data_IF_677505891682
#
_entry.id   IF_677505891682
#
_cell.length_a   1.000
_cell.length_b   1.000
_cell.length_c   1.000
_cell.angle_alpha   90.00
_cell.angle_beta   90.00
_cell.angle_gamma   90.00
#
_symmetry.space_group_name_H-M   'P 1'
#
loop_
_entity.id
_entity.type
_entity.pdbx_description
1 polymer ?
#
# COMPACT_ATOMS: atom_id res chain seq x y z
N UNK A 1 22.56 -5.37 -21.95
CA UNK A 1 21.53 -5.37 -21.13
C UNK A 1 20.80 -4.28 -21.15
N UNK A 2 19.34 -4.97 -21.13
CA UNK A 2 18.54 -3.21 -21.67
C UNK A 2 18.20 -2.20 -20.26
N UNK A 3 17.45 -1.45 -20.14
CA UNK A 3 17.48 -0.24 -19.55
C UNK A 3 16.96 -1.22 -18.05
N UNK A 4 16.11 -1.93 -18.13
CA UNK A 4 15.10 -2.50 -17.22
C UNK A 4 16.03 -3.45 -16.79
N UNK A 5 16.99 -4.48 -17.34
CA UNK A 5 17.23 -5.44 -16.99
C UNK A 5 18.50 -4.76 -15.69
N UNK A 6 18.96 -3.51 -15.94
CA UNK A 6 20.03 -3.15 -14.50
C UNK A 6 19.27 -2.53 -13.68
N UNK A 7 17.86 -2.08 -14.14
CA UNK A 7 16.97 -1.75 -12.53
C UNK A 7 16.71 -2.68 -12.18
N UNK A 8 16.60 -3.62 -12.45
CA UNK A 8 16.22 -5.58 -12.01
C UNK A 8 17.46 -6.05 -11.09
N UNK A 9 18.71 -5.53 -11.64
CA UNK A 9 19.78 -6.17 -10.91
C UNK A 9 20.05 -5.41 -9.39
N UNK A 10 19.98 -3.47 -9.54
CA UNK A 10 19.76 -2.43 -9.03
C UNK A 10 19.13 -2.87 -8.00
N UNK A 11 17.49 -3.15 -7.76
CA UNK A 11 16.86 -3.49 -7.25
C UNK A 11 17.15 -4.88 -6.85
N UNK A 12 17.65 -5.82 -6.55
CA UNK A 12 17.59 -7.50 -6.62
C UNK A 12 18.95 -7.28 -5.40
N UNK A 13 19.66 -6.43 -5.72
CA UNK A 13 21.19 -6.20 -4.90
C UNK A 13 21.19 -5.75 -3.61
N UNK A 14 20.01 -5.46 -3.25
CA UNK A 14 19.14 -4.92 -1.76
C UNK A 14 19.92 -4.24 -0.53
N UNK A 15 19.40 -3.04 -0.54
CA UNK A 15 20.04 -2.44 0.92
C UNK A 15 19.25 -2.39 2.11
N UNK A 16 19.85 -3.18 2.47
CA UNK A 16 19.44 -3.19 4.31
C UNK A 16 19.28 -1.38 5.01
N UNK A 17 19.93 -0.69 4.56
CA UNK A 17 19.94 0.97 5.18
C UNK A 17 19.05 1.90 4.70
N UNK A 18 17.60 1.28 4.04
CA UNK A 18 16.72 1.99 3.66
C UNK A 18 15.81 3.43 3.94
N UNK A 19 15.55 2.47 5.67
CA UNK A 19 14.47 3.24 6.32
C UNK A 19 14.84 4.16 7.30
N UNK A 20 16.62 4.27 7.71
CA UNK A 20 16.99 4.44 8.91
C UNK A 20 17.04 6.34 9.02
N UNK A 21 17.27 7.05 7.73
CA UNK A 21 16.43 8.51 7.78
C UNK A 21 15.40 8.60 7.89
N UNK A 22 14.23 7.87 7.36
CA UNK A 22 12.82 8.19 7.54
C UNK A 22 12.84 7.82 9.10
N UNK A 23 13.39 7.23 10.12
CA UNK A 23 13.14 6.88 11.24
C UNK A 23 13.36 8.43 12.04
N UNK A 24 15.08 8.74 11.64
CA UNK A 24 15.94 9.93 12.19
C UNK A 24 15.17 11.05 11.63
N UNK A 25 14.88 11.37 10.69
CA UNK A 25 13.80 12.47 10.46
C UNK A 25 12.59 12.50 11.45
N UNK A 26 12.40 11.20 11.46
CA UNK A 26 10.70 11.12 12.22
C UNK A 26 10.70 12.12 13.71
N UNK A 27 12.13 11.38 14.25
CA UNK A 27 11.91 11.70 15.36
C UNK A 27 12.35 12.83 15.99
N UNK A 28 13.01 13.60 15.00
CA UNK A 28 13.83 14.48 14.93
C UNK A 28 12.36 15.99 15.23
N UNK A 29 11.78 15.34 14.20
CA UNK A 29 10.19 16.36 13.62
C UNK A 29 9.35 16.46 15.34
N UNK A 30 9.30 14.73 15.78
CA UNK A 30 8.49 14.89 17.03
C UNK A 30 8.91 15.67 18.25
N UNK A 31 10.60 15.56 18.28
CA UNK A 31 10.82 16.34 18.95
C UNK A 31 10.37 17.99 18.52
N UNK A 32 10.40 18.21 18.05
CA UNK A 32 10.89 19.83 16.76
C UNK A 32 9.09 20.37 17.43
N UNK A 33 8.14 19.00 17.17
CA UNK A 33 7.08 19.54 17.15
C UNK A 33 5.95 19.23 18.64
N UNK A 34 7.29 18.92 19.57
CA UNK A 34 6.56 18.66 20.82
C UNK A 34 5.57 18.94 21.36
N UNK A 35 5.40 20.59 21.11
CA UNK A 35 4.69 21.50 22.04
C UNK A 35 3.72 21.69 21.28
N UNK A 36 2.79 21.20 20.02
CA UNK A 36 2.04 20.90 19.47
C UNK A 36 0.62 20.18 20.46
N UNK A 37 -0.39 20.55 20.75
CA UNK A 37 -1.31 19.36 22.04
C UNK A 37 -2.02 18.78 21.11
N UNK A 38 -2.37 19.06 19.91
CA UNK A 38 -3.11 18.40 18.89
C UNK A 38 -2.55 17.26 18.57
N UNK A 39 -3.06 15.77 18.90
CA UNK A 39 -1.90 14.78 18.36
C UNK A 39 -2.14 14.61 16.84
N UNK A 40 -2.95 15.21 15.79
CA UNK A 40 -3.25 14.50 14.53
C UNK A 40 -2.54 16.08 13.71
N UNK A 41 -2.64 17.45 14.41
CA UNK A 41 -2.14 18.36 13.61
C UNK A 41 -0.09 18.47 13.78
N UNK A 42 0.13 17.72 15.03
CA UNK A 42 1.39 17.22 15.38
C UNK A 42 1.88 15.88 14.05
N UNK A 43 1.37 15.01 13.83
CA UNK A 43 1.36 14.20 12.99
C UNK A 43 1.31 14.41 11.70
N UNK A 44 0.97 15.26 11.00
CA UNK A 44 0.95 15.75 9.61
C UNK A 44 1.93 16.84 9.86
N UNK A 45 2.68 17.79 10.72
CA UNK A 45 3.77 18.29 11.14
C UNK A 45 4.90 17.46 10.33
N UNK A 46 4.94 16.44 11.43
CA UNK A 46 5.90 15.64 11.37
C UNK A 46 5.65 14.88 9.96
N UNK A 47 4.68 14.17 9.10
CA UNK A 47 4.86 13.63 7.84
C UNK A 47 5.22 14.97 6.80
N UNK A 48 5.09 16.24 6.90
CA UNK A 48 5.45 16.81 5.82
C UNK A 48 6.92 17.72 5.95
N UNK A 49 7.63 17.49 7.49
CA UNK A 49 8.81 17.95 8.24
C UNK A 49 9.50 16.50 6.96
N UNK A 50 8.70 15.33 7.41
CA UNK A 50 9.49 14.17 6.15
C UNK A 50 9.71 14.87 5.04
N UNK A 51 8.54 14.89 4.36
CA UNK A 51 8.74 15.00 2.81
C UNK A 51 9.42 16.02 2.45
N UNK A 52 9.89 17.40 3.47
CA UNK A 52 10.84 18.30 3.18
C UNK A 52 12.19 18.25 3.42
N UNK A 53 12.50 17.21 4.33
CA UNK A 53 14.12 16.85 4.27
C UNK A 53 14.56 15.46 3.83
N UNK A 54 13.90 14.42 3.60
CA UNK A 54 13.80 13.30 3.14
C UNK A 54 14.93 13.61 2.01
N UNK A 55 15.89 12.95 1.91
CA UNK A 55 17.05 13.08 0.61
C UNK A 55 16.49 12.45 0.02
N UNK A 56 16.25 12.83 -1.60
CA UNK A 56 15.45 12.98 -2.70
C UNK A 56 16.98 12.12 -3.71
N UNK A 57 17.15 10.94 -4.59
CA UNK A 57 17.75 10.45 -5.09
C UNK A 57 17.30 9.72 -6.43
N UNK A 58 18.21 9.89 -7.62
CA UNK A 58 17.38 9.76 -9.05
C UNK A 58 18.30 8.43 -9.31
N UNK A 59 18.26 7.52 -9.51
CA UNK A 59 18.64 6.37 -10.06
C UNK A 59 19.32 7.13 -11.75
N UNK A 60 20.23 6.41 -12.55
CA UNK A 60 20.42 6.39 -13.40
C UNK A 60 19.84 5.59 -14.96
N UNK A 61 19.09 4.61 -15.03
CA UNK A 61 18.06 4.47 -15.19
C UNK A 61 16.56 4.16 -15.03
N UNK A 62 16.68 5.24 -13.90
CA UNK A 62 15.03 5.31 -13.86
C UNK A 62 14.20 6.66 -14.81
N UNK A 63 12.76 6.12 -14.88
CA UNK A 63 11.92 6.88 -15.98
C UNK A 63 10.37 6.66 -14.45
N UNK A 64 11.29 6.46 -13.71
CA UNK A 64 10.03 7.12 -12.16
C UNK A 64 10.83 7.24 -11.03
N UNK A 65 10.37 8.56 -10.61
CA UNK A 65 11.00 9.36 -9.80
C UNK A 65 10.35 8.99 -8.21
N UNK A 66 10.99 8.98 -7.07
CA UNK A 66 10.49 8.15 -5.74
C UNK A 66 11.35 7.24 -5.67
N UNK A 67 12.08 6.84 -4.86
CA UNK A 67 13.09 5.70 -4.60
C UNK A 67 13.55 6.44 -2.79
N UNK A 68 13.93 5.24 -2.16
CA UNK A 68 14.54 5.14 -0.93
C UNK A 68 16.43 5.54 -1.13
N UNK A 69 16.96 6.41 -0.24
CA UNK A 69 18.60 6.36 -0.91
C UNK A 69 19.19 5.06 -0.54
N UNK A 70 20.21 4.73 -1.38
CA UNK A 70 20.79 3.49 -1.72
C UNK A 70 21.80 3.53 -0.85
N UNK A 71 22.82 4.19 -0.70
CA UNK A 71 24.26 4.43 -0.19
C UNK A 71 24.08 5.80 0.46
N UNK A 72 23.97 5.80 2.11
CA UNK A 72 23.75 6.75 2.99
C UNK A 72 24.30 6.20 4.05
N UNK A 73 25.64 5.85 4.30
CA UNK A 73 25.59 5.28 5.64
C UNK A 73 25.62 7.06 6.68
N UNK A 74 25.32 6.53 7.53
CA UNK A 74 25.31 7.74 8.31
C UNK A 74 26.56 7.75 9.32
N UNK A 75 26.91 9.34 9.50
CA UNK A 75 28.02 10.08 10.08
C UNK A 75 28.42 9.28 11.33
N UNK A 76 29.36 9.54 12.22
CA UNK A 76 29.42 9.42 14.04
C UNK A 76 28.23 10.23 14.56
N UNK A 77 28.09 11.41 13.75
CA UNK A 77 27.05 12.01 14.59
C UNK A 77 26.05 11.98 14.12
N UNK A 78 25.58 11.71 12.81
CA UNK A 78 24.09 11.28 12.71
C UNK A 78 23.59 10.10 13.11
N UNK A 79 25.02 8.90 13.42
CA UNK A 79 24.76 8.05 14.24
C UNK A 79 24.48 8.19 16.08
N UNK A 80 25.22 9.02 16.49
CA UNK A 80 24.72 9.49 17.52
C UNK A 80 23.24 10.18 17.56
N UNK A 81 23.11 11.10 16.86
CA UNK A 81 21.90 11.68 16.77
C UNK A 81 20.94 10.51 16.64
N UNK A 82 20.88 9.48 15.72
CA UNK A 82 19.68 8.59 15.52
C UNK A 82 19.64 7.82 16.49
N UNK A 83 20.19 7.59 17.50
CA UNK A 83 20.09 7.09 19.08
C UNK A 83 19.83 7.96 19.94
N UNK A 84 19.96 8.97 19.88
CA UNK A 84 19.19 10.29 20.96
C UNK A 84 18.26 10.25 20.46
N UNK A 85 17.65 10.48 19.16
CA UNK A 85 16.43 10.72 19.25
C UNK A 85 15.45 9.48 19.00
N UNK A 86 16.65 8.08 18.79
CA UNK A 86 15.06 7.25 18.86
C UNK A 86 14.99 6.66 20.37
N UNK A 87 16.02 7.63 21.53
CA UNK A 87 15.50 7.25 23.07
C UNK A 87 14.60 7.78 23.66
N UNK A 88 14.63 9.01 22.73
CA UNK A 88 13.28 10.49 22.83
C UNK A 88 11.95 10.01 22.40
N UNK A 89 12.19 9.43 21.40
CA UNK A 89 10.80 8.70 20.40
C UNK A 89 10.34 7.35 21.45
N UNK A 90 11.23 6.76 22.22
CA UNK A 90 11.03 5.77 23.03
C UNK A 90 10.01 5.96 24.21
N UNK A 91 10.50 7.61 24.64
CA UNK A 91 10.37 7.92 26.22
C UNK A 91 8.71 8.39 26.21
N UNK A 92 8.31 8.89 24.78
CA UNK A 92 7.66 9.94 24.34
C UNK A 92 6.65 9.04 24.09
N UNK A 93 6.63 7.75 23.35
CA UNK A 93 5.75 6.87 23.02
C UNK A 93 5.19 7.01 21.32
N UNK A 94 4.80 5.92 20.43
CA UNK A 94 4.73 6.37 19.14
C UNK A 94 3.91 6.96 18.42
N UNK A 95 4.36 8.10 17.86
CA UNK A 95 3.07 8.50 17.60
C UNK A 95 1.75 8.12 16.78
N UNK A 96 2.18 6.79 15.97
CA UNK A 96 1.39 6.19 15.01
C UNK A 96 0.65 5.15 16.71
N UNK A 97 -0.22 5.89 16.96
CA UNK A 97 -1.16 4.46 17.50
C UNK A 97 -1.58 3.20 17.30
N UNK A 98 -1.74 2.16 18.26
CA UNK A 98 -2.46 1.12 17.43
C UNK A 98 -3.61 1.10 16.52
N UNK A 99 -4.25 2.14 17.23
CA UNK A 99 -5.69 2.79 16.80
C UNK A 99 -5.45 3.44 15.34
N UNK A 100 -4.54 3.61 14.48
CA UNK A 100 -4.90 4.12 13.24
C UNK A 100 -5.29 3.48 12.16
N UNK A 101 -5.70 2.33 12.22
CA UNK A 101 -6.01 1.18 11.76
C UNK A 101 -5.10 0.57 11.00
N UNK A 102 -5.06 -0.29 10.47
CA UNK A 102 -3.98 -1.30 9.82
C UNK A 102 -3.80 -0.20 8.99
N UNK A 103 -2.17 0.51 8.98
CA UNK A 103 -1.53 1.65 8.12
C UNK A 103 -1.04 0.52 6.49
N UNK A 104 -1.56 -0.45 6.29
CA UNK A 104 -1.40 -1.87 5.44
C UNK A 104 -2.59 -2.66 5.13
N UNK A 105 -2.63 -3.42 3.89
CA UNK A 105 -3.92 -4.25 3.45
C UNK A 105 -5.34 -2.62 3.18
N UNK A 106 -4.61 -1.62 2.20
CA UNK A 106 -5.53 -0.55 2.17
C UNK A 106 -4.79 -0.39 0.52
N UNK A 107 -5.46 0.24 -0.20
CA UNK A 107 -5.44 1.39 -1.43
C UNK A 107 -6.14 2.73 -1.19
N UNK A 108 -5.35 3.73 -1.77
CA UNK A 108 -5.61 5.55 -1.92
C UNK A 108 -6.52 5.40 -2.94
N UNK A 109 -7.46 6.34 -2.69
CA UNK A 109 -8.01 6.96 -3.94
C UNK A 109 -6.97 7.54 -4.91
N UNK A 110 -6.53 6.65 -5.56
CA UNK A 110 -5.29 7.41 -6.42
C UNK A 110 -6.51 7.70 -7.77
N UNK A 111 -7.53 7.60 -7.98
CA UNK A 111 -8.78 8.37 -8.90
C UNK A 111 -8.79 9.36 -8.48
N UNK A 112 -9.30 9.97 -7.22
CA UNK A 112 -9.85 11.03 -6.99
C UNK A 112 -7.95 12.20 -7.14
N UNK A 113 -7.13 11.69 -6.71
CA UNK A 113 -6.02 12.36 -7.05
C UNK A 113 -5.46 12.88 -8.61
N UNK A 114 -5.76 11.79 -9.84
CA UNK A 114 -5.65 11.82 -10.91
C UNK A 114 -7.19 12.82 -11.67
N UNK A 115 -7.96 12.71 -10.58
CA UNK A 115 -9.20 13.55 -11.26
C UNK A 115 -9.17 15.15 -10.79
N UNK A 116 -8.49 15.06 -9.48
CA UNK A 116 -8.84 17.11 -9.53
C UNK A 116 -7.21 17.47 -8.90
N UNK A 117 -6.30 16.52 -8.76
CA UNK A 117 -4.82 16.67 -8.45
C UNK A 117 -5.00 16.71 -6.68
N UNK A 118 -3.76 17.53 -6.58
CA UNK A 118 -3.41 17.43 -4.66
C UNK A 118 -4.35 18.85 -4.30
N UNK A 119 -4.18 19.60 -5.18
CA UNK A 119 -4.76 21.70 -5.51
C UNK A 119 -6.22 21.39 -5.62
N UNK A 120 -7.36 20.24 -6.60
CA UNK A 120 -8.29 20.33 -6.30
C UNK A 120 -8.86 19.52 -4.82
N UNK A 121 -7.95 18.41 -4.21
CA UNK A 121 -8.48 17.79 -3.00
C UNK A 121 -7.95 19.18 -2.23
N UNK A 122 -6.78 19.95 -1.70
CA UNK A 122 -6.99 21.11 -1.28
C UNK A 122 -8.04 22.41 -0.96
N UNK A 123 -8.55 22.45 -2.41
CA UNK A 123 -9.98 23.42 -2.88
C UNK A 123 -11.37 22.47 -1.82
N UNK A 124 -11.30 20.93 -2.13
CA UNK A 124 -12.15 20.67 -1.74
C UNK A 124 -12.33 20.79 0.23
N UNK A 125 -11.12 20.57 0.26
CA UNK A 125 -10.72 20.73 2.30
C UNK A 125 -11.37 21.89 2.73
N UNK A 126 -10.62 23.24 1.60
CA UNK A 126 -11.46 24.82 1.79
C UNK A 126 -12.03 24.41 2.20
N UNK A 127 -13.34 24.33 1.16
CA UNK A 127 -14.57 24.61 1.02
C UNK A 127 -15.50 23.97 2.36
N UNK A 128 -14.94 22.97 2.66
CA UNK A 128 -15.68 21.43 3.71
C UNK A 128 -14.79 22.64 4.94
N UNK A 129 -14.09 23.02 5.08
CA UNK A 129 -13.54 23.56 6.62
C UNK A 129 -14.40 24.73 6.44
N UNK A 130 -14.90 25.69 5.94
CA UNK A 130 -15.64 26.84 5.34
C UNK A 130 -17.23 26.63 5.89
N UNK A 131 -17.31 25.40 5.65
CA UNK A 131 -18.77 25.25 5.58
C UNK A 131 -18.70 24.68 7.34
N UNK A 132 -17.69 24.46 7.89
CA UNK A 132 -17.97 23.65 9.65
C UNK A 132 -19.24 24.67 10.24
N UNK A 133 -20.25 24.32 10.81
CA UNK A 133 -21.10 25.12 11.38
C UNK A 133 -20.93 24.02 13.04
N UNK A 134 -20.33 25.46 14.23
CA UNK A 134 -19.74 25.49 15.01
C UNK A 134 -20.59 25.22 15.98
N UNK A 135 -21.94 24.96 16.00
CA UNK A 135 -22.93 24.25 16.74
C UNK A 135 -22.94 22.98 17.03
N UNK A 136 -22.62 22.49 15.51
CA UNK A 136 -22.79 20.72 15.41
C UNK A 136 -21.83 20.60 16.34
N UNK A 137 -22.00 19.30 17.10
CA UNK A 137 -21.29 18.40 17.43
C UNK A 137 -20.10 18.09 16.99
N UNK A 138 -18.86 17.28 16.75
CA UNK A 138 -17.75 17.14 16.53
C UNK A 138 -16.84 17.61 15.67
N UNK A 139 -17.23 19.31 15.60
CA UNK A 139 -16.80 20.55 14.90
C UNK A 139 -15.26 20.65 14.83
N UNK A 140 -14.78 20.35 15.95
CA UNK A 140 -13.11 20.63 16.73
C UNK A 140 -12.22 19.44 15.90
N UNK A 141 -13.48 18.18 16.14
CA UNK A 141 -12.24 16.77 15.11
C UNK A 141 -12.71 17.06 13.73
N UNK A 142 -13.38 17.85 13.35
CA UNK A 142 -13.18 17.40 11.47
C UNK A 142 -12.43 18.77 11.62
N UNK A 143 -12.74 19.99 11.72
CA UNK A 143 -11.52 20.86 11.86
C UNK A 143 -10.14 20.81 12.01
N UNK A 144 -10.17 20.15 12.85
CA UNK A 144 -8.47 19.26 13.12
C UNK A 144 -8.27 18.08 12.06
N UNK A 145 -9.16 17.28 11.64
CA UNK A 145 -8.83 16.31 10.46
C UNK A 145 -8.70 17.20 9.23
N UNK A 146 -9.24 18.30 8.71
CA UNK A 146 -8.70 18.51 7.11
C UNK A 146 -7.90 19.55 7.72
N UNK A 147 -7.19 20.48 8.59
CA UNK A 147 -5.76 21.09 9.21
C UNK A 147 -5.00 19.86 8.52
N UNK A 148 -5.14 18.76 9.21
CA UNK A 148 -3.96 17.64 9.44
C UNK A 148 -3.72 17.01 7.76
N UNK A 149 -4.86 16.79 7.07
CA UNK A 149 -4.64 16.59 5.80
C UNK A 149 -4.03 17.76 5.19
N UNK A 150 -4.91 19.13 4.86
CA UNK A 150 -3.76 20.06 4.24
C UNK A 150 -2.48 20.22 4.14
N UNK A 151 -1.85 19.86 5.47
CA UNK A 151 -0.55 19.67 6.22
C UNK A 151 0.45 18.66 5.41
N UNK A 152 -0.09 17.40 5.43
CA UNK A 152 -0.05 16.29 4.46
C UNK A 152 0.00 15.97 3.21
N UNK A 153 -1.21 17.11 2.68
CA UNK A 153 -1.09 16.99 1.34
C UNK A 153 0.50 18.03 0.35
N UNK A 154 0.40 19.16 1.50
CA UNK A 154 0.91 20.29 0.90
C UNK A 154 2.69 19.17 1.28
N UNK A 155 3.31 18.73 1.98
CA UNK A 155 3.93 17.92 2.30
C UNK A 155 4.21 17.03 0.50
N UNK A 156 3.48 16.06 0.70
CA UNK A 156 3.33 15.63 -0.61
C UNK A 156 3.98 16.36 -1.86
N UNK A 157 3.14 17.39 -2.28
CA UNK A 157 3.41 19.02 -2.98
C UNK A 157 5.13 18.71 -3.35
N UNK A 158 5.66 19.60 -1.84
CA UNK A 158 7.02 19.63 -1.44
C UNK A 158 7.69 18.72 -2.53
N UNK A 159 8.06 17.31 -2.04
CA UNK A 159 8.37 16.61 -2.28
C UNK A 159 8.58 16.68 -3.69
N UNK A 160 7.70 16.66 -4.48
CA UNK A 160 7.46 16.31 -6.11
C UNK A 160 8.35 17.80 -6.52
N UNK A 161 8.08 18.99 -5.98
CA UNK A 161 9.06 19.86 -6.01
C UNK A 161 10.50 20.23 -6.27
N UNK A 162 10.76 19.40 -4.81
CA UNK A 162 12.31 18.74 -4.64
C UNK A 162 12.73 17.77 -5.82
N UNK A 163 11.90 16.78 -6.78
CA UNK A 163 12.39 15.96 -7.51
C UNK A 163 12.50 16.86 -8.72
N UNK A 164 11.44 17.83 -9.05
CA UNK A 164 11.37 18.47 -10.21
C UNK A 164 12.92 19.36 -10.37
N UNK A 165 13.19 19.81 -9.12
CA UNK A 165 14.99 20.95 -9.37
C UNK A 165 15.53 20.11 -9.34
N UNK A 166 15.82 18.85 -8.67
CA UNK A 166 16.91 18.06 -8.79
C UNK A 166 17.08 17.09 -10.10
N UNK A 167 16.23 17.03 -10.69
CA UNK A 167 15.83 16.23 -12.59
C UNK A 167 16.61 17.62 -13.36
N UNK A 168 16.01 18.88 -12.89
CA UNK A 168 16.14 19.94 -13.92
C UNK A 168 17.99 20.27 -13.87
N UNK A 169 18.36 20.21 -12.46
CA UNK A 169 19.29 20.29 -12.37
C UNK A 169 20.81 19.28 -13.55
N UNK A 170 20.09 17.90 -12.74
CA UNK A 170 21.01 16.91 -13.51
C UNK A 170 21.06 16.76 -14.60
N UNK A 171 19.70 17.24 -15.52
CA UNK A 171 19.19 17.46 -16.76
C UNK A 171 20.47 18.30 -17.43
N UNK A 172 21.05 19.56 -16.68
CA UNK A 172 21.94 20.24 -17.40
C UNK A 172 22.55 19.91 -17.39
N UNK A 173 23.58 18.98 -16.39
CA UNK A 173 24.55 18.46 -16.18
C UNK A 173 24.61 17.36 -16.83
N UNK A 174 24.06 16.62 -17.08
CA UNK A 174 24.32 15.23 -18.31
C UNK A 174 24.46 15.41 -19.28
N UNK A 175 26.12 14.64 -19.65
CA UNK A 175 26.60 15.20 -21.03
C UNK A 175 25.94 13.92 -22.26
N UNK A 176 25.04 13.11 -21.79
CA UNK A 176 24.24 12.30 -22.49
C UNK A 176 22.79 13.16 -22.69
N UNK A 177 22.96 12.99 -24.35
CA UNK A 177 22.05 14.25 -24.74
C UNK A 177 20.39 13.35 -24.61
N UNK A 178 20.52 11.72 -24.46
CA UNK A 178 19.14 11.43 -24.56
C UNK A 178 18.45 11.00 -23.36
N UNK A 179 19.41 11.04 -22.43
CA UNK A 179 19.48 11.28 -20.49
C UNK A 179 18.74 12.26 -20.24
N UNK A 180 19.79 13.11 -20.50
CA UNK A 180 19.28 14.26 -20.01
C UNK A 180 17.68 15.31 -21.00
N UNK A 181 17.65 14.24 -22.11
CA UNK A 181 16.06 14.59 -22.21
C UNK A 181 15.01 13.77 -21.24
N UNK A 182 15.74 12.72 -21.29
CA UNK A 182 14.64 12.10 -20.29
C UNK A 182 14.46 12.59 -18.62
N UNK A 183 15.53 13.38 -18.27
CA UNK A 183 15.49 14.39 -17.25
C UNK A 183 14.53 15.60 -17.30
N UNK A 184 14.57 16.08 -18.37
CA UNK A 184 13.38 17.20 -18.94
C UNK A 184 12.12 16.86 -19.01
N UNK A 185 12.17 15.51 -19.65
CA UNK A 185 10.81 15.21 -19.56
C UNK A 185 10.13 14.92 -18.23
N UNK A 186 11.08 14.08 -17.34
CA UNK A 186 10.36 14.10 -15.72
C UNK A 186 10.37 15.15 -15.16
N UNK A 187 10.80 16.41 -15.07
CA UNK A 187 11.09 17.58 -14.42
C UNK A 187 9.18 18.44 -15.16
N UNK A 188 9.51 18.25 -16.42
CA UNK A 188 7.96 18.72 -17.15
C UNK A 188 7.00 18.00 -16.32
N UNK A 189 6.93 16.93 -15.88
CA UNK A 189 5.76 15.60 -15.59
C UNK A 189 5.78 15.71 -14.33
N UNK A 190 6.83 16.55 -13.55
CA UNK A 190 6.95 16.97 -11.64
C UNK A 190 6.36 18.52 -12.24
N UNK A 191 6.68 19.26 -12.87
CA UNK A 191 5.89 20.64 -12.81
C UNK A 191 4.21 20.47 -12.84
N UNK A 192 3.86 19.57 -13.10
CA UNK A 192 2.48 19.50 -13.30
C UNK A 192 2.12 18.43 -11.83
N UNK A 193 2.24 17.22 -11.82
CA UNK A 193 1.49 15.96 -11.11
C UNK A 193 2.78 16.17 -9.70
N UNK A 194 2.12 15.52 -8.48
CA UNK A 194 0.75 15.10 -7.88
C UNK A 194 -0.35 16.70 -8.06
N UNK A 195 0.32 17.77 -8.33
CA UNK A 195 -0.39 18.76 -7.82
C UNK A 195 -2.11 19.33 -8.41
N UNK A 196 -2.06 19.04 -9.65
CA UNK A 196 -2.81 18.92 -10.86
C UNK A 196 -2.83 17.90 -11.42
N UNK A 197 -4.10 17.34 -12.36
CA UNK A 197 -4.28 16.28 -12.87
C UNK A 197 -3.28 16.06 -13.91
N UNK A 198 -2.99 15.11 -13.97
CA UNK A 198 -2.13 13.90 -15.48
C UNK A 198 -2.74 14.93 -16.52
N UNK A 199 -2.32 14.59 -17.41
CA UNK A 199 -3.11 14.74 -19.31
C UNK A 199 -2.03 13.23 -19.71
N UNK A 200 -1.38 12.53 -19.68
CA UNK A 200 -0.92 11.54 -20.10
C UNK A 200 -0.89 10.42 -19.34
N UNK A 201 -0.59 9.19 -19.65
CA UNK A 201 -0.26 7.88 -19.06
C UNK A 201 1.35 7.83 -17.98
N UNK A 202 1.90 8.65 -18.93
CA UNK A 202 3.27 8.84 -17.95
C UNK A 202 2.87 9.84 -16.50
N UNK A 203 2.56 10.57 -17.11
CA UNK A 203 1.95 11.71 -15.86
C UNK A 203 1.68 11.19 -14.90
N UNK A 204 0.49 10.23 -15.14
CA UNK A 204 -0.57 9.84 -14.58
C UNK A 204 0.11 8.29 -13.61
N UNK A 205 1.16 7.57 -14.24
CA UNK A 205 1.95 6.58 -13.35
C UNK A 205 2.54 7.12 -12.43
N UNK A 206 3.52 8.57 -12.79
CA UNK A 206 4.58 9.00 -12.17
C UNK A 206 3.20 9.55 -10.55
N UNK A 207 2.23 10.36 -10.85
CA UNK A 207 1.61 10.69 -10.19
C UNK A 207 0.80 9.60 -8.52
N UNK A 208 0.64 8.23 -9.71
CA UNK A 208 0.18 7.16 -8.95
C UNK A 208 1.46 7.01 -7.92
N UNK A 209 2.71 6.46 -8.66
CA UNK A 209 3.97 5.98 -8.01
C UNK A 209 4.36 6.90 -6.60
N UNK A 210 4.20 8.32 -7.25
CA UNK A 210 4.86 9.06 -5.95
C UNK A 210 3.74 9.43 -4.51
N UNK A 211 2.56 9.45 -4.69
CA UNK A 211 1.70 8.83 -4.06
C UNK A 211 1.78 7.82 -2.90
N UNK A 212 1.97 6.81 -3.80
CA UNK A 212 2.16 5.86 -3.01
C UNK A 212 3.45 5.80 -2.18
N UNK A 213 4.74 6.58 -3.13
CA UNK A 213 6.04 6.39 -2.56
C UNK A 213 5.92 7.67 -1.06
N UNK A 214 4.66 8.44 -0.78
CA UNK A 214 4.61 9.27 0.01
C UNK A 214 4.03 9.28 1.48
N UNK A 215 3.20 7.82 0.94
CA UNK A 215 2.87 6.93 1.64
C UNK A 215 3.31 6.10 1.95
N UNK A 216 4.60 5.52 1.61
CA UNK A 216 5.40 4.20 2.37
C UNK A 216 6.26 5.37 3.37
N UNK A 217 6.55 6.14 2.91
CA UNK A 217 7.78 7.49 4.15
C UNK A 217 7.34 7.34 5.13
N UNK A 218 5.67 7.84 5.17
CA UNK A 218 4.94 8.06 6.59
C UNK A 218 4.64 6.77 7.61
N UNK A 219 5.09 5.61 6.92
CA UNK A 219 4.26 4.28 7.25
C UNK A 219 3.21 3.70 6.75
N UNK A 220 2.76 4.31 5.89
CA UNK A 220 1.65 3.17 4.94
C UNK A 220 1.75 2.66 3.94
N UNK A 221 1.70 1.59 3.90
CA UNK A 221 2.16 0.41 3.07
C UNK A 221 0.75 0.05 2.46
N UNK A 222 0.20 1.22 1.76
CA UNK A 222 -0.55 1.45 0.41
C UNK A 222 -0.60 0.78 -0.60
N UNK A 223 -1.22 -0.13 -1.50
CA UNK A 223 -1.37 -0.97 -2.60
C UNK A 223 -1.56 -0.09 -4.00
N UNK A 224 -1.01 -0.63 -4.94
CA UNK A 224 -1.34 -0.10 -6.05
C UNK A 224 -2.67 -0.36 -6.98
N UNK A 225 -3.61 -1.12 -6.19
CA UNK A 225 -4.97 -0.97 -6.54
C UNK A 225 -4.95 -1.91 -7.89
N UNK A 226 -6.25 -0.95 -8.90
CA UNK A 226 -6.42 -1.75 -10.09
C UNK A 226 -6.14 -0.44 -11.27
N UNK A 227 -4.70 -0.82 -11.35
CA UNK A 227 -4.28 0.45 -12.26
C UNK A 227 -4.78 0.18 -13.32
N UNK A 228 -4.87 -0.90 -14.12
CA UNK A 228 -5.40 -1.08 -15.36
C UNK A 228 -6.93 0.00 -15.56
N UNK A 229 -7.52 0.00 -14.76
CA UNK A 229 -8.74 1.21 -14.87
C UNK A 229 -8.85 2.01 -14.86
N UNK A 230 -7.83 3.20 -13.61
CA UNK A 230 -7.86 4.07 -13.49
C UNK A 230 -6.76 4.58 -14.24
N UNK A 231 -5.47 4.29 -14.76
CA UNK A 231 -4.60 4.40 -15.66
C UNK A 231 -4.83 4.39 -17.05
N UNK A 232 -6.13 3.87 -17.46
CA UNK A 232 -6.79 3.17 -18.97
C UNK A 232 -6.86 4.50 -19.47
N UNK A 233 -7.87 5.33 -18.99
CA UNK A 233 -7.87 6.52 -19.78
C UNK A 233 -7.00 7.82 -20.66
N UNK A 234 -6.09 7.54 -19.85
CA UNK A 234 -4.56 8.22 -20.26
C UNK A 234 -3.47 7.32 -21.29
N UNK A 235 -3.69 6.08 -20.80
CA UNK A 235 -2.99 4.83 -21.69
C UNK A 235 -3.83 4.92 -23.40
N UNK A 236 -4.87 5.05 -23.29
CA UNK A 236 -5.54 4.87 -24.42
C UNK A 236 -5.24 6.23 -25.39
N UNK A 237 -5.71 7.30 -24.66
CA UNK A 237 -5.48 9.07 -25.23
C UNK A 237 -4.38 8.97 -25.57
N UNK A 238 -2.75 8.38 -25.59
CA UNK A 238 -1.73 8.27 -25.63
C UNK A 238 -1.63 7.55 -26.46
N UNK A 239 -2.20 6.42 -26.76
CA UNK A 239 -1.52 5.59 -28.03
C UNK A 239 -2.50 6.27 -29.21
N UNK A 240 -3.82 6.84 -28.76
CA UNK A 240 -4.55 7.29 -30.02
C UNK A 240 -3.71 8.51 -30.47
N UNK A 241 -3.28 9.16 -29.78
CA UNK A 241 -2.28 10.43 -30.15
C UNK A 241 -1.20 10.37 -31.20
N UNK A 242 -0.58 8.91 -30.40
CA UNK A 242 1.19 8.42 -31.08
C UNK A 242 2.20 9.06 -29.81
N UNK A 243 1.59 9.71 -29.23
CA UNK A 243 2.47 10.12 -27.97
C UNK A 243 3.21 8.91 -26.97
N UNK A 244 2.51 7.72 -26.81
CA UNK A 244 3.20 6.84 -25.82
C UNK A 244 2.92 5.14 -27.68
N UNK A 245 3.75 4.20 -27.11
CA UNK A 245 3.65 2.92 -27.68
C UNK A 245 3.24 2.04 -26.57
N UNK A 246 2.71 0.89 -26.86
CA UNK A 246 2.94 -0.47 -25.91
C UNK A 246 3.85 -0.72 -25.22
N UNK A 247 5.03 -0.67 -26.26
CA UNK A 247 6.24 -1.22 -25.56
C UNK A 247 6.84 0.20 -24.60
N UNK A 248 6.61 1.44 -24.73
CA UNK A 248 7.60 2.27 -23.82
C UNK A 248 6.47 2.31 -22.63
N UNK A 249 5.02 2.11 -23.10
CA UNK A 249 4.34 1.82 -21.55
C UNK A 249 4.77 0.48 -21.12
N UNK A 250 4.69 -0.48 -21.35
CA UNK A 250 5.30 -1.92 -20.80
C UNK A 250 6.42 -1.41 -20.19
N UNK A 251 7.83 -1.22 -20.63
CA UNK A 251 8.85 -0.43 -20.15
C UNK A 251 8.68 0.58 -18.37
N UNK A 252 7.57 1.69 -18.94
CA UNK A 252 7.18 2.57 -17.58
C UNK A 252 6.17 1.33 -16.27
N UNK A 253 5.64 0.36 -16.85
CA UNK A 253 5.29 -0.72 -16.14
C UNK A 253 6.26 -1.19 -15.41
N UNK A 254 7.11 -1.73 -16.25
CA UNK A 254 8.65 -2.55 -15.60
C UNK A 254 9.29 -1.66 -14.75
N UNK A 255 9.35 -0.20 -14.26
CA UNK A 255 9.98 0.81 -13.75
C UNK A 255 9.14 0.92 -12.48
N UNK A 256 7.76 0.72 -12.79
CA UNK A 256 6.83 0.71 -11.24
C UNK A 256 7.03 -0.93 -10.37
N UNK A 257 7.36 -1.99 -11.37
CA UNK A 257 7.80 -3.10 -10.63
C UNK A 257 8.86 -3.28 -9.86
N UNK A 258 10.07 -2.54 -10.08
CA UNK A 258 10.85 -2.62 -9.48
C UNK A 258 11.01 -1.42 -8.47
N UNK A 259 10.13 -0.37 -8.69
CA UNK A 259 9.90 0.41 -7.50
C UNK A 259 8.73 -0.20 -6.13
N UNK A 260 8.07 -0.59 -6.52
CA UNK A 260 7.62 -1.67 -5.70
C UNK A 260 8.26 -2.77 -4.52
N UNK A 261 9.50 -3.34 -5.33
CA UNK A 261 10.42 -4.16 -4.90
C UNK A 261 11.17 -3.23 -4.27
N UNK A 262 11.63 -1.68 -4.75
CA UNK A 262 12.29 -1.34 -3.12
C UNK A 262 11.91 -0.67 -1.87
N UNK A 263 10.67 -0.55 -2.45
CA UNK A 263 10.11 -0.07 -0.84
C UNK A 263 9.25 -1.24 -0.01
N UNK A 264 8.66 -1.93 -0.48
CA UNK A 264 7.88 -3.53 0.16
C UNK A 264 9.05 -4.43 0.41
N UNK A 265 9.77 -4.50 -0.26
CA UNK A 265 10.72 -5.35 -0.22
C UNK A 265 10.10 -6.99 -0.62
N UNK A 266 10.34 -8.25 0.92
CA UNK A 266 9.68 -9.27 0.71
C UNK A 266 8.34 -9.01 0.91
N UNK A 267 7.73 -7.83 1.97
CA UNK A 267 6.24 -7.85 1.68
C UNK A 267 5.16 -7.90 0.90
N UNK A 268 4.54 -8.52 0.33
CA UNK A 268 3.54 -8.81 -0.60
C UNK A 268 2.59 -7.50 -0.78
N UNK A 269 3.08 -6.79 -1.84
CA UNK A 269 2.32 -5.92 -2.36
C UNK A 269 1.56 -5.72 -3.65
N UNK A 270 0.01 -6.32 -3.38
CA UNK A 270 -1.14 -6.22 -4.56
C UNK A 270 -0.93 -5.20 -5.74
N UNK A 271 -1.13 -5.76 -6.96
CA UNK A 271 -1.77 -5.26 -7.75
C UNK A 271 -2.62 -6.33 -8.83
N UNK A 272 -3.82 -6.04 -8.72
CA UNK A 272 -4.65 -6.68 -9.48
C UNK A 272 -5.49 -6.17 -10.71
N UNK A 273 -5.86 -6.71 -11.73
CA UNK A 273 -6.27 -6.38 -13.21
C UNK A 273 -7.13 -7.06 -13.47
N UNK A 274 -8.02 -6.46 -14.58
CA UNK A 274 -9.23 -7.23 -15.25
C UNK A 274 -10.23 -7.19 -14.52
N UNK A 275 -11.37 -8.25 -14.84
CA UNK A 275 -12.96 -8.13 -13.98
C UNK A 275 -13.71 -7.05 -14.35
N UNK A 276 -14.80 -6.83 -13.52
CA UNK A 276 -15.66 -5.51 -13.79
C UNK A 276 -15.68 -4.32 -13.07
N UNK A 277 -15.96 -3.11 -13.74
CA UNK A 277 -15.65 -1.75 -13.83
C UNK A 277 -16.62 -1.77 -12.34
N UNK A 278 -16.96 -0.64 -12.14
CA UNK A 278 -17.88 0.03 -10.87
C UNK A 278 -19.38 -0.28 -11.55
N UNK A 279 -19.41 -0.49 -12.31
CA UNK A 279 -20.83 -0.44 -12.95
C UNK A 279 -21.31 -2.02 -13.07
N UNK A 280 -20.23 -2.41 -12.91
CA UNK A 280 -20.32 -3.93 -13.56
C UNK A 280 -20.10 -4.89 -14.79
N UNK A 281 -19.22 -3.81 -15.72
CA UNK A 281 -19.05 -3.99 -16.95
C UNK A 281 -17.60 -4.72 -17.02
N UNK A 282 -17.79 -5.89 -18.01
CA UNK A 282 -16.26 -6.74 -18.17
C UNK A 282 -15.46 -5.32 -18.79
N UNK A 283 -14.01 -5.12 -17.94
CA UNK A 283 -12.90 -4.54 -17.86
C UNK A 283 -11.88 -4.73 -18.03
N UNK A 284 -11.36 -6.04 -19.03
CA UNK A 284 -10.12 -6.15 -19.39
C UNK A 284 -10.07 -5.53 -20.78
N UNK A 285 -8.57 -4.64 -20.49
CA UNK A 285 -8.00 -4.04 -21.59
C UNK A 285 -6.65 -3.68 -22.08
N UNK A 286 -5.91 -3.55 -22.56
CA UNK A 286 -4.82 -3.69 -23.04
C UNK A 286 -3.48 -3.71 -22.27
N UNK A 287 -4.36 -2.32 -21.11
CA UNK A 287 -3.30 -2.48 -20.14
C UNK A 287 -3.13 -3.70 -19.01
N UNK A 288 -4.42 -4.52 -19.08
CA UNK A 288 -4.15 -5.42 -18.42
C UNK A 288 -3.40 -6.77 -18.54
N UNK A 289 -3.00 -6.70 -19.83
CA UNK A 289 -2.30 -7.84 -20.64
C UNK A 289 -0.29 -6.94 -20.99
N UNK A 290 -0.74 -5.55 -20.23
CA UNK A 290 1.10 -4.94 -20.12
C UNK A 290 1.57 -5.35 -18.48
N UNK A 291 0.52 -5.05 -17.80
CA UNK A 291 0.79 -5.46 -16.04
C UNK A 291 0.94 -7.05 -16.19
N UNK A 292 0.42 -7.91 -16.89
CA UNK A 292 0.83 -9.11 -17.06
C UNK A 292 1.92 -9.54 -17.03
N UNK A 293 2.18 -9.09 -18.89
CA UNK A 293 3.44 -9.47 -19.19
C UNK A 293 4.85 -8.83 -18.71
N UNK A 294 4.80 -7.74 -17.73
CA UNK A 294 5.76 -7.41 -16.84
C UNK A 294 6.04 -8.51 -15.94
N UNK A 295 5.52 -9.23 -15.26
CA UNK A 295 6.23 -10.09 -14.63
C UNK A 295 6.90 -11.11 -15.54
N UNK A 296 7.02 -11.50 -16.60
CA UNK A 296 7.61 -12.37 -17.58
C UNK A 296 8.91 -11.77 -17.39
N UNK A 297 9.03 -10.13 -17.86
CA UNK A 297 10.40 -9.47 -18.40
C UNK A 297 11.09 -9.22 -16.86
N UNK A 298 10.48 -8.99 -15.75
CA UNK A 298 10.66 -8.36 -14.52
C UNK A 298 11.12 -9.60 -13.69
N UNK A 299 10.35 -10.95 -13.49
CA UNK A 299 10.37 -12.18 -12.27
C UNK A 299 10.89 -11.61 -10.89
N UNK A 300 9.96 -10.30 -10.57
CA UNK A 300 10.71 -9.43 -9.37
C UNK A 300 9.64 -10.34 -7.94
N UNK A 301 9.85 -10.38 -7.11
CA UNK A 301 8.31 -10.61 -5.92
C UNK A 301 7.42 -9.98 -5.83
N UNK A 302 7.79 -8.29 -5.84
CA UNK A 302 6.42 -7.66 -6.26
C UNK A 302 6.14 -6.87 -7.86
N UNK A 303 5.29 -6.04 -7.62
CA UNK A 303 4.07 -6.07 -6.57
C UNK A 303 3.14 -7.83 -6.80
N UNK A 304 2.48 -8.21 -6.59
CA UNK A 304 1.64 -8.98 -5.96
C UNK A 304 0.61 -9.13 -7.30
N UNK A 305 1.05 -9.26 -8.45
CA UNK A 305 0.14 -9.10 -9.58
C UNK A 305 -1.02 -10.50 -9.67
N UNK A 306 -2.28 -10.03 -9.71
CA UNK A 306 -3.69 -10.91 -9.90
C UNK A 306 -4.38 -10.82 -10.74
N UNK A 307 -5.01 -11.47 -11.64
CA UNK A 307 -6.00 -11.06 -12.47
C UNK A 307 -7.42 -11.91 -11.99
N UNK A 308 -8.15 -10.86 -11.81
CA UNK A 308 -10.00 -11.12 -11.60
C UNK A 308 -10.36 -11.86 -12.85
N UNK A 309 -10.80 -12.89 -12.17
CA UNK A 309 -11.33 -14.28 -13.04
C UNK A 309 -12.98 -14.01 -13.23
N UNK A 310 -13.66 -14.32 -14.15
CA UNK A 310 -15.08 -14.53 -14.32
C UNK A 310 -15.25 -15.62 -15.54
N UNK A 311 -16.32 -15.72 -16.25
CA UNK A 311 -16.55 -16.66 -17.10
C UNK A 311 -16.65 -15.52 -18.58
N UNK A 312 -16.23 -13.78 -18.72
CA UNK A 312 -16.39 -13.06 -19.51
C UNK A 312 -14.65 -13.05 -19.65
N UNK A 313 -13.81 -13.80 -18.97
CA UNK A 313 -12.52 -13.32 -19.49
C UNK A 313 -12.12 -13.53 -20.52
N UNK A 314 -11.31 -12.39 -21.18
CA UNK A 314 -10.66 -13.02 -22.49
C UNK A 314 -9.73 -13.95 -22.87
N UNK A 315 -10.23 -15.15 -23.03
CA UNK A 315 -9.38 -16.52 -23.43
C UNK A 315 -8.18 -16.02 -23.50
N UNK A 316 -7.11 -15.16 -24.23
CA UNK A 316 -6.15 -15.22 -24.62
C UNK A 316 -5.07 -14.37 -23.57
N UNK A 317 -5.79 -13.50 -22.66
CA UNK A 317 -5.35 -13.47 -21.12
C UNK A 317 -5.30 -14.39 -20.15
N UNK A 318 -6.27 -15.23 -20.18
CA UNK A 318 -6.29 -15.92 -19.43
C UNK A 318 -4.73 -17.24 -19.69
N UNK A 319 -5.07 -17.48 -20.91
CA UNK A 319 -3.93 -18.63 -21.39
C UNK A 319 -2.57 -17.40 -20.98
N UNK A 320 -2.14 -16.36 -21.33
CA UNK A 320 -1.11 -15.69 -20.92
C UNK A 320 -0.84 -15.67 -19.79
N UNK A 321 -1.79 -15.46 -18.94
CA UNK A 321 -1.67 -16.39 -17.64
C UNK A 321 -0.71 -17.37 -16.80
N UNK A 322 -1.60 -18.30 -17.84
CA UNK A 322 -1.31 -19.70 -17.50
C UNK A 322 -0.15 -19.88 -17.75
N UNK A 323 0.47 -19.70 -19.16
CA UNK A 323 1.92 -19.75 -19.72
C UNK A 323 2.89 -19.13 -18.99
N UNK A 324 3.01 -17.96 -18.06
CA UNK A 324 3.56 -17.31 -17.06
C UNK A 324 3.86 -18.59 -15.84
N UNK A 325 2.47 -18.76 -15.43
CA UNK A 325 2.84 -19.85 -14.25
C UNK A 325 3.41 -21.14 -14.54
N UNK A 326 2.83 -21.90 -15.75
CA UNK A 326 4.04 -23.08 -16.49
C UNK A 326 5.32 -22.81 -16.53
N UNK A 327 5.88 -21.54 -16.70
CA UNK A 327 7.38 -21.23 -16.45
C UNK A 327 8.02 -21.59 -15.08
N UNK A 328 6.89 -21.47 -14.15
CA UNK A 328 7.91 -21.83 -12.73
C UNK A 328 7.79 -20.15 -11.85
N UNK A 329 7.35 -19.21 -12.61
CA UNK A 329 6.46 -17.92 -11.97
C UNK A 329 5.20 -18.22 -10.87
N UNK A 330 5.27 -17.55 -9.71
CA UNK A 330 4.34 -17.71 -9.05
C UNK A 330 3.37 -16.71 -8.87
N UNK A 331 3.45 -16.03 -10.25
CA UNK A 331 2.27 -14.73 -10.58
C UNK A 331 1.98 -15.37 -12.08
N UNK A 332 0.63 -14.75 -12.58
CA UNK A 332 -0.48 -13.84 -12.09
C UNK A 332 -1.08 -14.89 -10.65
N UNK A 333 -1.30 -14.29 -9.64
CA UNK A 333 -2.91 -15.34 -9.17
C UNK A 333 -4.05 -15.38 -9.98
N UNK A 334 -5.31 -16.09 -9.81
CA UNK A 334 -6.41 -15.72 -9.92
C UNK A 334 -7.24 -15.66 -9.13
N UNK A 335 -8.25 -14.71 -8.92
CA UNK A 335 -9.27 -14.21 -7.90
C UNK A 335 -10.71 -14.48 -8.59
N UNK A 336 -11.13 -15.11 -8.05
CA UNK A 336 -12.96 -15.45 -8.45
C UNK A 336 -13.75 -14.28 -8.21
N UNK A 337 -13.77 -13.64 -9.25
CA UNK A 337 -14.35 -11.88 -9.65
C UNK A 337 -15.54 -11.84 -8.55
N UNK A 338 -16.51 -12.72 -9.25
CA UNK A 338 -18.31 -13.09 -8.76
C UNK A 338 -18.09 -13.38 -7.43
N UNK A 339 -17.74 -14.40 -7.15
CA UNK A 339 -17.38 -15.09 -5.83
C UNK A 339 -17.13 -13.73 -4.75
N UNK A 340 -16.17 -12.82 -5.05
CA UNK A 340 -15.79 -11.91 -3.76
C UNK A 340 -16.45 -11.14 -4.32
N UNK A 341 -17.24 -10.52 -5.02
CA UNK A 341 -17.86 -9.15 -5.05
C UNK A 341 -19.14 -10.01 -4.45
N UNK A 342 -20.08 -11.11 -4.57
CA UNK A 342 -21.26 -11.54 -3.60
C UNK A 342 -20.63 -11.86 -2.12
N UNK A 343 -19.47 -12.18 -1.72
CA UNK A 343 -19.09 -12.06 -0.45
C UNK A 343 -19.22 -10.50 -0.06
N UNK A 344 -18.38 -10.32 -1.01
CA UNK A 344 -18.39 -8.58 0.10
C UNK A 344 -19.61 -7.62 0.09
N UNK A 345 -21.05 -7.77 -0.62
CA UNK A 345 -22.13 -7.88 -0.51
C UNK A 345 -22.64 -8.25 0.44
N UNK A 346 -22.71 -9.80 0.77
CA UNK A 346 -22.91 -10.33 1.98
C UNK A 346 -22.54 -9.90 3.15
N UNK A 347 -21.68 -9.33 3.06
CA UNK A 347 -21.04 -8.15 4.19
C UNK A 347 -21.47 -7.06 4.20
N UNK A 348 -21.95 -6.67 3.84
CA UNK A 348 -22.86 -5.41 4.13
C UNK A 348 -22.48 -4.21 2.95
N UNK A 349 -20.78 -4.53 2.15
CA UNK A 349 -20.92 -3.52 1.60
C UNK A 349 -21.43 -3.46 0.32
N UNK A 350 -21.36 -2.06 0.38
CA UNK A 350 -22.86 -1.33 -1.39
C UNK A 350 -22.26 -2.27 -2.19
N UNK A 351 -23.15 -2.41 -3.56
CA UNK A 351 -22.72 -3.26 -4.68
C UNK A 351 -21.47 -2.51 -5.70
N UNK A 352 -21.88 -1.34 -5.23
CA UNK A 352 -20.58 -0.56 -6.64
C UNK A 352 -19.04 -0.77 -5.93
N UNK A 353 -19.23 -0.54 -4.36
CA UNK A 353 -17.61 -0.60 -3.71
C UNK A 353 -17.44 -2.41 -3.51
N UNK A 354 -18.20 -3.24 -3.95
CA UNK A 354 -18.24 -4.39 -3.32
C UNK A 354 -17.31 -5.02 -4.62
N UNK A 355 -17.94 -4.32 -6.15
CA UNK A 355 -17.11 -4.29 -7.03
C UNK A 355 -15.83 -4.00 -7.70
N UNK A 356 -14.97 -2.55 -6.59
CA UNK A 356 -13.77 -2.20 -6.35
C UNK A 356 -13.31 -2.86 -5.32
N UNK A 357 -12.51 -3.91 -5.55
CA UNK A 357 -11.98 -4.75 -4.67
C UNK A 357 -10.26 -5.02 -5.06
N UNK A 358 -9.32 -5.27 -4.03
CA UNK A 358 -8.32 -5.97 -3.83
C UNK A 358 -7.62 -7.43 -3.23
N UNK A 359 -6.85 -8.46 -3.58
CA UNK A 359 -6.51 -8.95 -2.35
C UNK A 359 -5.79 -7.91 -2.07
N UNK A 360 -5.43 -7.68 -0.93
CA UNK A 360 -4.64 -7.18 -0.51
C UNK A 360 -3.67 -7.24 0.25
N UNK A 361 -2.75 -7.96 0.32
CA UNK A 361 -1.42 -8.83 0.14
C UNK A 361 -1.57 -10.54 0.14
N UNK A 362 -1.89 -11.32 0.68
CA UNK A 362 -1.92 -12.20 0.60
C UNK A 362 -3.45 -12.84 -0.38
N UNK A 363 -4.16 -13.18 0.64
CA UNK A 363 -5.73 -13.46 -0.61
C UNK A 363 -7.10 -12.77 0.30
N UNK A 364 -6.59 -11.94 1.61
CA UNK A 364 -7.48 -10.77 1.76
C UNK A 364 -7.95 -10.17 0.96
N UNK A 365 -9.21 -9.58 1.29
CA UNK A 365 -10.08 -8.69 0.46
C UNK A 365 -10.56 -7.60 0.78
N UNK A 366 -10.29 -6.58 0.14
CA UNK A 366 -10.29 -4.84 0.59
C UNK A 366 -11.16 -4.38 -0.54
N UNK A 367 -11.94 -3.65 0.04
CA UNK A 367 -12.46 -2.69 -0.87
C UNK A 367 -12.10 -1.52 -1.19
N UNK A 368 -11.46 -1.08 -2.43
CA UNK A 368 -10.29 0.31 -2.73
C UNK A 368 -11.21 1.51 -2.52
N UNK A 369 -10.39 2.25 -1.65
CA UNK A 369 -11.08 3.59 -1.20
C UNK A 369 -12.90 3.61 -0.41
N UNK A 370 -13.19 2.66 -0.11
CA UNK A 370 -14.07 2.42 0.76
C UNK A 370 -13.96 1.82 2.01
N UNK A 371 -12.82 1.84 2.59
CA UNK A 371 -12.61 0.45 3.73
C UNK A 371 -11.17 0.97 4.50
N UNK A 372 -11.31 0.86 5.92
CA UNK A 372 -10.37 0.87 6.98
C UNK A 372 -10.10 0.14 7.80
N UNK A 373 -10.16 -1.68 7.37
CA UNK A 373 -10.02 -2.78 7.75
C UNK A 373 -8.76 -3.64 7.98
N UNK A 374 -8.96 -4.00 9.48
CA UNK A 374 -7.87 -4.66 10.07
C UNK A 374 -7.98 -6.05 9.69
N UNK A 375 -6.85 -6.32 8.58
CA UNK A 375 -6.96 -7.77 8.12
C UNK A 375 -6.14 -8.77 9.06
N UNK A 376 -6.68 -10.44 9.10
CA UNK A 376 -5.77 -11.49 9.75
C UNK A 376 -4.74 -10.87 11.23
N UNK A 377 -5.79 -10.78 11.56
CA UNK A 377 -5.14 -10.51 13.25
C UNK A 377 -6.60 -10.70 14.29
N UNK A 378 -6.73 -11.37 15.27
CA UNK A 378 -5.64 -12.14 15.41
C UNK A 378 -5.49 -13.54 14.99
N UNK A 379 -3.96 -14.20 14.46
CA UNK A 379 -4.58 -15.60 13.84
C UNK A 379 -4.30 -16.67 14.90
N UNK A 380 -5.20 -17.60 14.45
CA UNK A 380 -5.98 -18.40 15.61
C UNK A 380 -5.65 -20.31 14.53
N UNK A 381 -4.64 -21.03 15.29
CA UNK A 381 -4.42 -21.96 15.19
C UNK A 381 -5.83 -23.29 15.74
N UNK A 382 -6.44 -23.63 14.89
CA UNK A 382 -7.75 -24.17 15.08
C UNK A 382 -7.44 -25.54 15.66
N UNK A 383 -5.83 -26.13 15.05
CA UNK A 383 -5.59 -27.21 15.53
C UNK A 383 -5.11 -27.94 17.28
N UNK A 384 -5.02 -26.17 17.86
CA UNK A 384 -4.94 -26.13 19.09
C UNK A 384 -5.80 -27.06 19.72
N UNK A 385 -7.17 -27.02 19.47
CA UNK A 385 -8.12 -27.30 20.44
C UNK A 385 -8.37 -29.05 20.32
N UNK A 386 -7.24 -29.95 19.16
CA UNK A 386 -7.20 -31.18 19.19
C UNK A 386 -6.06 -31.10 20.64
N UNK A 387 -4.95 -30.10 20.58
CA UNK A 387 -3.73 -30.75 21.87
C UNK A 387 -4.92 -30.30 23.07
N UNK A 388 -5.45 -29.27 23.66
CA UNK A 388 -6.50 -29.01 24.36
C UNK A 388 -7.34 -30.39 24.83
N UNK A 389 -7.72 -30.88 23.64
CA UNK A 389 -8.83 -32.12 23.84
C UNK A 389 -8.28 -33.36 24.27
N UNK A 390 -6.98 -33.48 23.77
CA UNK A 390 -6.57 -34.74 24.21
C UNK A 390 -5.36 -34.93 25.61
N UNK A 391 -5.06 -34.01 25.60
CA UNK A 391 -4.15 -33.59 26.84
C UNK A 391 -4.52 -32.89 27.74
N UNK A 392 -5.48 -32.58 28.36
CA UNK A 392 -6.74 -32.42 29.64
C UNK A 392 -6.64 -30.22 29.59
N UNK A 393 -6.50 -30.35 28.70
CA UNK A 393 -6.56 -28.78 28.56
C UNK A 393 -4.81 -27.90 28.20
N UNK A 394 -3.68 -29.01 28.37
CA UNK A 394 -2.45 -28.52 28.31
C UNK A 394 -1.74 -28.74 26.54
N UNK A 395 -1.01 -27.35 26.13
CA UNK A 395 -0.27 -27.77 25.28
C UNK A 395 0.76 -29.03 25.03
N UNK A 396 0.67 -29.81 23.80
CA UNK A 396 1.42 -30.21 23.28
C UNK A 396 3.03 -29.68 22.50
N UNK A 397 3.27 -28.56 21.73
CA UNK A 397 4.12 -28.42 20.84
C UNK A 397 4.02 -26.75 20.36
N UNK A 398 4.72 -25.87 20.55
CA UNK A 398 4.76 -24.44 19.93
C UNK A 398 4.00 -23.49 21.07
N UNK A 399 3.45 -23.00 20.64
CA UNK A 399 3.15 -21.47 21.30
C UNK A 399 1.60 -22.10 21.70
N UNK A 400 0.92 -21.37 22.90
CA UNK A 400 0.05 -21.66 23.53
C UNK A 400 -1.23 -20.78 22.92
N UNK A 401 -2.59 -20.92 22.63
CA UNK A 401 -3.79 -20.18 22.47
C UNK A 401 -4.09 -20.33 23.25
N UNK A 402 -4.28 -18.86 23.88
CA UNK A 402 -5.30 -18.23 24.66
C UNK A 402 -6.76 -18.63 24.60
N UNK A 403 -6.90 -19.14 25.67
CA UNK A 403 -8.34 -19.83 26.20
C UNK A 403 -8.53 -19.31 27.64
N UNK A 404 -9.67 -18.83 28.09
CA UNK A 404 -10.24 -18.37 29.70
C UNK A 404 -10.54 -19.93 30.67
N UNK A 405 -10.92 -20.91 29.77
CA UNK A 405 -11.29 -22.20 30.61
C UNK A 405 -11.16 -23.33 29.75
N UNK A 406 -9.94 -24.42 30.12
CA UNK A 406 -10.17 -25.29 29.85
C UNK A 406 -10.45 -26.59 30.72
N UNK A 407 -11.59 -27.06 29.96
CA UNK A 407 -12.22 -28.48 31.06
C UNK A 407 -11.49 -29.89 30.48
N UNK A 408 -10.88 -30.21 31.33
CA UNK A 408 -10.44 -31.83 31.49
C UNK A 408 -11.14 -32.59 30.07
N UNK A 409 -10.81 -33.19 29.11
CA UNK A 409 -12.28 -34.03 28.80
C UNK A 409 -11.78 -35.57 29.10
N UNK A 410 -12.51 -36.34 29.80
CA UNK A 410 -12.67 -37.80 29.67
C UNK A 410 -12.54 -38.29 28.19
N UNK A 411 -12.00 -38.58 27.74
CA UNK A 411 -11.62 -39.25 26.19
C UNK A 411 -12.73 -40.61 26.11
N UNK A 412 -13.09 -41.22 27.08
CA UNK A 412 -13.87 -42.71 27.36
C UNK A 412 -15.24 -42.05 27.41
N UNK A 413 -15.82 -40.80 27.05
CA UNK A 413 -17.07 -40.36 27.27
C UNK A 413 -17.35 -39.93 25.83
N UNK A 414 -16.00 -39.72 25.17
CA UNK A 414 -16.59 -39.55 23.86
C UNK A 414 -17.06 -40.53 22.92
N UNK A 415 -18.23 -41.59 23.07
CA UNK A 415 -18.25 -42.86 22.03
C UNK A 415 -18.76 -42.57 20.40
N UNK A 416 -18.58 -41.29 20.32
CA UNK A 416 -19.29 -40.79 18.89
C UNK A 416 -18.53 -40.27 18.39
N UNK A 417 -18.69 -40.12 17.17
CA UNK A 417 -17.81 -39.04 16.59
C UNK A 417 -17.85 -37.98 16.60
N UNK A 418 -19.31 -37.31 16.68
CA UNK A 418 -20.17 -36.48 17.26
C UNK A 418 -20.03 -35.77 18.30
N UNK A 419 -20.16 -36.81 19.45
CA UNK A 419 -19.61 -36.31 20.82
C UNK A 419 -18.36 -35.61 20.63
N UNK A 420 -17.17 -36.41 20.32
CA UNK A 420 -16.26 -36.19 19.94
C UNK A 420 -15.92 -34.71 19.16
N UNK A 421 -16.24 -34.48 18.00
CA UNK A 421 -16.49 -33.19 17.27
C UNK A 421 -17.39 -31.79 18.13
N UNK A 422 -18.62 -32.31 18.74
CA UNK A 422 -18.99 -31.13 19.45
C UNK A 422 -17.91 -30.96 20.64
N UNK A 423 -17.21 -31.40 21.45
CA UNK A 423 -16.02 -31.29 22.55
C UNK A 423 -15.30 -30.11 21.79
N UNK A 424 -15.21 -31.26 20.38
CA UNK A 424 -13.90 -29.32 19.70
C UNK A 424 -13.82 -28.83 19.41
N UNK A 425 -15.45 -28.85 18.69
CA UNK A 425 -15.80 -27.31 18.33
C UNK A 425 -16.29 -26.57 19.82
N UNK A 426 -16.62 -26.78 21.07
CA UNK A 426 -16.45 -25.74 22.37
C UNK A 426 -15.23 -25.61 22.68
N UNK A 427 -14.16 -25.91 22.29
CA UNK A 427 -13.11 -25.86 22.54
C UNK A 427 -11.92 -24.59 21.73
N UNK A 428 -12.77 -25.01 20.69
CA UNK A 428 -12.07 -23.81 19.45
C UNK A 428 -13.10 -23.06 19.82
N UNK A 429 -14.10 -22.82 20.03
CA UNK A 429 -15.06 -21.26 20.04
C UNK A 429 -14.34 -21.07 21.47
N UNK A 430 -13.75 -21.34 22.58
CA UNK A 430 -13.23 -20.96 23.53
C UNK A 430 -12.18 -20.07 23.57
N UNK A 431 -11.67 -20.67 22.63
CA UNK A 431 -10.11 -19.87 22.22
C UNK A 431 -10.44 -18.74 21.05
N UNK A 432 -11.32 -19.27 20.34
CA UNK A 432 -11.84 -17.71 19.64
C UNK A 432 -12.33 -16.67 20.57
N UNK A 433 -13.33 -16.93 21.39
CA UNK A 433 -13.83 -15.87 22.06
C UNK A 433 -12.99 -15.12 22.84
N UNK A 434 -11.78 -15.99 23.33
CA UNK A 434 -11.10 -15.28 24.12
C UNK A 434 -10.22 -14.38 23.85
N UNK A 435 -9.52 -14.77 22.02
CA UNK A 435 -8.89 -14.09 21.68
C UNK A 435 -9.66 -12.55 21.16
N UNK A 436 -10.72 -13.03 20.73
CA UNK A 436 -11.75 -11.53 20.30
C UNK A 436 -11.64 -11.00 21.00
N UNK A 437 -12.21 -11.16 22.48
CA UNK A 437 -11.30 -10.31 23.42
C UNK A 437 -10.47 -9.65 23.70
N UNK A 438 -9.28 -10.29 23.59
CA UNK A 438 -8.39 -9.36 23.49
C UNK A 438 -8.03 -8.43 22.46
N UNK A 439 -8.45 -9.16 21.63
CA UNK A 439 -8.16 -8.45 20.83
C UNK A 439 -8.89 -6.93 20.07
N UNK A 440 -10.11 -7.26 20.97
CA UNK A 440 -10.80 -5.83 20.87
C UNK A 440 -10.72 -4.88 22.41
N UNK A 441 -9.82 -5.72 23.52
CA UNK A 441 -9.63 -4.41 24.73
C UNK A 441 -8.41 -3.96 23.80
N UNK A 442 -7.33 -4.44 22.79
CA UNK A 442 -6.29 -4.16 22.41
C UNK A 442 -6.51 -3.00 21.34
N UNK A 443 -7.48 -3.13 20.34
CA UNK A 443 -8.13 -2.11 19.25
C UNK A 443 -9.13 -0.84 19.84
N UNK A 444 -9.94 -1.03 21.33
CA UNK A 444 -10.42 0.05 21.56
C UNK A 444 -10.46 0.13 23.03
N UNK A 445 -9.30 -0.12 24.02
CA UNK A 445 -8.77 0.50 25.03
C UNK A 445 -7.55 1.10 24.94
N UNK A 446 -7.00 1.19 24.31
CA UNK A 446 -5.84 1.76 24.30
C UNK A 446 -5.60 3.13 23.49
N UNK A 447 -6.90 3.56 23.34
CA UNK A 447 -7.29 4.85 22.85
C UNK A 447 -7.70 5.82 24.28
#
# INVERSE_FOLDING_TARGET
>A
MTRTQKLIQETAAGNSWRQRETELLRNQALRLYAAEPVHNIKHAQVECYLMEHITAEIGPNELLVGRLPVDCPFSPDEEKAFQDEAAYAKAVGRINGIDSGATYHRVLDYEKVLKIGISGILQEIAKRRAAIDVTQPDTIERAVVYQAAEIALKGAVILAERYRQMLAELADTTSDADRAGELRTLAGILARVPDQPPRSFYEALQSMWLIQFCAFLIGDFSLTGRPDQYLYPYYRHDLETGVLTPEFALELIEQLYCKNNQIYGTWPASLMVGGVDRDGRPNWNELSYLFVRAIETTKLINPSVAVCYNEDIPEDLLQLGVKIIAQGLTKPAFFNDRLIIEGLVRAGVILEDARQYIHSTCVEITPIAASNISVATPYINLCKAFEYLFHDGRKIYGDEEAIDQVTATDLSELKTFASFYRRYKEIAAGIIRTQLQHASRDVYLKA
#
